data_IF_861999430389
#
_entry.id   IF_861999430389
#
_cell.length_a   1.000
_cell.length_b   1.000
_cell.length_c   1.000
_cell.angle_alpha   90.00
_cell.angle_beta   90.00
_cell.angle_gamma   90.00
#
_symmetry.space_group_name_H-M   'P 1'
#
loop_
_entity.id
_entity.type
_entity.pdbx_description
1 polymer ?
#
# COMPACT_ATOMS: atom_id res chain seq x y z
N UNK A 1 5.68 15.90 10.74
CA UNK A 1 4.94 14.20 11.06
C UNK A 1 4.96 13.06 9.93
N UNK A 2 6.06 12.09 9.55
CA UNK A 2 5.72 11.62 8.29
C UNK A 2 4.23 10.13 8.57
N UNK A 3 3.49 10.35 7.69
CA UNK A 3 2.99 9.37 7.47
C UNK A 3 3.14 8.20 7.82
N UNK A 4 2.56 7.02 8.60
CA UNK A 4 3.04 5.61 8.66
C UNK A 4 1.73 4.98 8.84
N UNK A 5 1.52 3.70 8.03
CA UNK A 5 0.60 2.98 8.14
C UNK A 5 1.20 1.07 8.43
N UNK A 6 0.79 1.18 9.31
CA UNK A 6 1.11 -0.63 9.66
C UNK A 6 0.55 -1.17 8.95
N UNK A 7 0.98 -2.70 8.45
CA UNK A 7 0.51 -3.50 7.95
C UNK A 7 1.01 -5.10 8.12
N UNK A 8 0.17 -5.63 8.47
CA UNK A 8 0.27 -7.09 8.85
C UNK A 8 -0.07 -8.36 7.72
N UNK A 9 0.93 -9.16 7.83
CA UNK A 9 1.10 -9.98 6.44
C UNK A 9 0.15 -11.26 6.75
N UNK A 10 -0.85 -11.40 5.87
CA UNK A 10 -1.74 -12.77 6.34
C UNK A 10 -1.29 -13.53 5.31
N UNK A 11 -1.83 -14.68 5.57
CA UNK A 11 -2.03 -15.95 4.68
C UNK A 11 -2.10 -15.43 3.00
N UNK A 12 -3.46 -14.84 2.81
CA UNK A 12 -3.32 -13.93 1.24
C UNK A 12 -2.35 -13.36 0.97
N UNK A 13 -1.56 -12.63 1.49
CA UNK A 13 -0.08 -11.65 0.74
C UNK A 13 0.95 -13.07 0.82
N UNK A 14 0.78 -14.39 0.59
CA UNK A 14 1.91 -14.71 0.41
C UNK A 14 1.92 -15.86 -0.65
N UNK A 15 2.82 -16.47 -1.24
CA UNK A 15 3.03 -17.12 -1.83
C UNK A 15 3.07 -18.70 -1.45
N UNK A 16 3.74 -19.27 -2.29
CA UNK A 16 4.00 -21.36 -1.66
C UNK A 16 4.99 -21.43 -1.20
N UNK A 17 6.16 -20.11 -1.12
CA UNK A 17 7.48 -20.43 -0.60
C UNK A 17 7.19 -19.43 0.55
N UNK A 18 5.76 -19.05 1.15
CA UNK A 18 6.15 -18.69 2.35
C UNK A 18 6.29 -16.84 2.79
N UNK A 19 6.61 -16.11 1.31
CA UNK A 19 6.65 -15.20 1.68
C UNK A 19 6.14 -14.16 0.79
N UNK A 20 5.92 -12.67 1.46
CA UNK A 20 4.88 -11.92 0.36
C UNK A 20 4.89 -12.02 -1.37
N UNK A 21 4.26 -11.82 -1.87
CA UNK A 21 4.15 -12.33 -3.50
C UNK A 21 4.53 -10.57 -3.45
N UNK A 22 5.33 -10.60 -3.91
CA UNK A 22 6.02 -9.36 -5.22
C UNK A 22 5.22 -8.41 -5.15
N UNK A 23 4.03 -8.41 -6.04
CA UNK A 23 3.14 -7.39 -6.57
C UNK A 23 2.31 -7.17 -5.40
N UNK A 24 1.80 -7.89 -4.31
CA UNK A 24 1.22 -7.29 -2.98
C UNK A 24 1.92 -5.82 -2.66
N UNK A 25 3.25 -5.42 -2.59
CA UNK A 25 3.71 -4.37 -1.89
C UNK A 25 3.18 -3.31 -2.25
N UNK A 26 2.83 -3.12 -4.12
CA UNK A 26 2.23 -1.94 -4.37
C UNK A 26 0.76 -2.07 -3.92
N UNK A 27 0.20 -2.98 -3.43
CA UNK A 27 -1.51 -2.74 -2.86
C UNK A 27 -1.05 -2.46 -1.39
N UNK A 28 -0.50 -2.97 -1.48
CA UNK A 28 0.32 -2.07 0.46
C UNK A 28 0.71 -0.41 -0.06
N UNK A 29 1.12 -0.25 -0.95
CA UNK A 29 1.51 1.32 -0.92
C UNK A 29 0.37 1.84 -1.41
N UNK A 30 -0.21 1.01 -2.12
CA UNK A 30 -1.91 1.95 -2.78
C UNK A 30 -2.82 2.31 -1.58
N UNK A 31 -2.80 1.28 -0.77
CA UNK A 31 -3.57 1.17 0.78
C UNK A 31 -3.05 2.37 1.75
N UNK A 32 -1.98 2.55 1.71
CA UNK A 32 -0.78 3.55 2.74
C UNK A 32 -1.32 5.01 1.92
N UNK A 33 -1.13 4.95 0.58
CA UNK A 33 -2.02 6.55 -0.36
C UNK A 33 -3.33 6.61 0.38
N UNK A 34 -3.79 6.14 0.36
CA UNK A 34 -5.13 5.92 0.38
C UNK A 34 -5.50 6.51 1.60
N UNK A 35 -5.03 5.92 2.70
CA UNK A 35 -5.23 6.28 4.12
C UNK A 35 -4.22 7.54 4.39
N UNK A 36 -3.60 7.89 3.72
CA UNK A 36 -2.56 9.07 3.87
C UNK A 36 -3.84 10.15 3.76
N UNK A 37 -4.75 9.98 2.87
CA UNK A 37 -5.30 11.16 1.95
C UNK A 37 -6.79 11.20 2.83
N UNK A 38 -6.94 10.05 3.27
CA UNK A 38 -8.20 9.99 5.19
C UNK A 38 -7.35 10.82 5.91
N UNK A 39 -6.79 10.76 6.23
CA UNK A 39 -6.52 11.75 7.08
C UNK A 39 -5.83 12.93 7.22
N UNK A 40 -6.35 13.36 5.70
CA UNK A 40 -6.80 14.84 5.35
C UNK A 40 -7.86 15.17 5.17
N UNK A 41 -8.67 14.07 5.65
CA UNK A 41 -10.61 14.54 5.37
C UNK A 41 -10.69 14.33 4.01
N UNK A 42 -9.91 13.22 3.30
CA UNK A 42 -9.72 13.64 1.21
C UNK A 42 -10.05 12.12 1.37
N UNK A 43 -11.14 11.63 0.63
CA UNK A 43 -11.31 10.25 0.35
C UNK A 43 -10.82 10.02 -1.93
N UNK A 44 -10.49 9.15 -2.57
CA UNK A 44 -10.32 9.29 -3.53
C UNK A 44 -11.26 9.23 -4.24
N UNK A 45 -12.68 9.12 -4.39
CA UNK A 45 -13.51 8.64 -4.30
C UNK A 45 -14.45 10.08 -4.43
N UNK A 46 -14.17 11.11 -3.21
CA UNK A 46 -14.85 12.10 -3.33
C UNK A 46 -14.11 13.25 -4.42
N UNK A 47 -12.88 12.97 -4.18
CA UNK A 47 -11.83 13.91 -5.08
C UNK A 47 -12.30 13.64 -6.45
N UNK A 48 -12.77 11.88 -6.67
CA UNK A 48 -13.29 12.06 -8.47
C UNK A 48 -14.45 12.43 -9.02
N UNK A 49 -15.59 12.53 -7.85
CA UNK A 49 -16.53 12.92 -8.17
C UNK A 49 -16.56 14.19 -7.75
N UNK A 50 -16.12 15.57 -6.95
CA UNK A 50 -15.88 16.23 -7.53
C UNK A 50 -15.05 17.43 -8.48
N UNK A 51 -13.86 16.56 -8.66
CA UNK A 51 -12.78 17.33 -9.51
C UNK A 51 -13.05 16.82 -10.65
N UNK A 52 -13.17 15.48 -10.89
CA UNK A 52 -13.23 14.33 -11.91
C UNK A 52 -12.13 13.81 -12.39
N UNK A 53 -10.80 14.15 -11.41
CA UNK A 53 -9.62 13.32 -11.40
C UNK A 53 -9.19 11.98 -10.55
N UNK A 54 -8.32 11.92 -10.36
CA UNK A 54 -8.10 10.10 -10.26
C UNK A 54 -5.94 10.34 -9.92
N UNK A 55 -6.09 9.59 -9.26
CA UNK A 55 -4.52 9.26 -8.85
C UNK A 55 -4.29 7.90 -10.01
N UNK A 56 -3.30 8.14 -10.96
CA UNK A 56 -3.25 7.21 -11.78
C UNK A 56 -1.43 6.68 -11.58
N UNK A 57 -0.87 5.64 -10.94
CA UNK A 57 0.23 5.07 -11.04
C UNK A 57 0.80 5.14 -12.44
N UNK A 58 1.60 5.73 -13.29
CA UNK A 58 1.97 6.34 -14.04
C UNK A 58 3.59 5.30 -14.38
N UNK A 59 4.28 5.04 -13.13
CA UNK A 59 5.56 4.51 -13.32
C UNK A 59 5.50 3.90 -11.60
N UNK A 60 6.57 2.58 -11.68
CA UNK A 60 6.80 1.99 -10.42
C UNK A 60 8.23 1.81 -10.91
N UNK A 61 8.92 1.61 -10.00
CA UNK A 61 10.72 1.57 -9.15
C UNK A 61 10.27 0.70 -8.03
N UNK A 62 10.13 -0.88 -8.31
CA UNK A 62 11.03 -1.37 -6.74
C UNK A 62 11.94 -2.36 -6.90
N UNK A 63 12.65 -1.70 -5.46
CA UNK A 63 13.76 -3.00 -5.16
C UNK A 63 13.78 -3.55 -3.94
N UNK A 64 13.66 -5.27 -4.71
CA UNK A 64 13.51 -6.19 -3.09
C UNK A 64 14.88 -6.45 -2.62
N UNK A 65 14.89 -6.07 -1.35
CA UNK A 65 16.24 -6.21 -0.06
C UNK A 65 15.79 -7.46 0.69
N UNK A 66 14.96 -7.83 1.49
CA UNK A 66 14.68 -8.51 1.81
C UNK A 66 12.87 -9.25 1.92
N UNK A 67 12.57 -10.53 1.78
CA UNK A 67 11.14 -10.64 1.89
C UNK A 67 10.42 -10.60 2.93
N UNK A 68 9.13 -10.16 3.06
CA UNK A 68 8.28 -10.39 3.88
C UNK A 68 7.86 -11.67 4.26
N UNK A 69 7.60 -11.92 5.69
CA UNK A 69 6.78 -12.83 5.98
C UNK A 69 5.56 -12.87 6.65
N UNK A 70 4.82 -14.42 6.39
CA UNK A 70 3.51 -14.48 7.38
C UNK A 70 3.72 -14.13 8.58
N UNK A 71 3.18 -12.95 9.57
CA UNK A 71 2.54 -12.30 10.30
C UNK A 71 3.47 -11.53 10.77
N UNK A 72 4.76 -11.37 9.94
CA UNK A 72 5.48 -9.74 10.20
C UNK A 72 4.18 -8.41 10.01
N UNK A 73 4.65 -8.02 10.75
CA UNK A 73 4.31 -5.89 10.80
C UNK A 73 5.25 -5.51 9.94
N UNK A 74 4.17 -5.25 8.56
CA UNK A 74 5.50 -3.74 7.78
C UNK A 74 5.02 -2.44 8.10
N UNK A 75 5.83 -1.11 7.92
CA UNK A 75 5.46 -0.13 8.24
C UNK A 75 5.25 0.94 6.83
N UNK A 76 5.04 1.14 6.11
CA UNK A 76 4.60 1.71 4.84
C UNK A 76 4.55 3.42 5.21
N UNK A 77 5.37 4.09 5.13
CA UNK A 77 6.03 5.62 5.37
C UNK A 77 6.36 6.59 4.44
#
# INVERSE_FOLDING_TARGET
MAFQLPIRIYWEDTDAGGIVFYANYLRFFERARTEWLRSFGLSQQVLREQTGGMFVVTDVRLRYLQPARLDDQLLVT
#
